data_IF_914706998593
#
_entry.id   IF_914706998593
#
_cell.length_a   1.000
_cell.length_b   1.000
_cell.length_c   1.000
_cell.angle_alpha   90.00
_cell.angle_beta   90.00
_cell.angle_gamma   90.00
#
_symmetry.space_group_name_H-M   'P 1'
#
loop_
_entity.id
_entity.type
_entity.pdbx_description
1 polymer ?
#
# COMPACT_ATOMS: atom_id res chain seq x y z
N UNK A 1 -48.45 -26.18 49.68
CA UNK A 1 -46.23 -27.03 49.59
C UNK A 1 -45.68 -25.75 49.43
N UNK A 2 -44.82 -25.99 51.30
CA UNK A 2 -44.28 -24.79 51.72
C UNK A 2 -43.75 -25.70 52.48
N UNK A 3 -42.12 -25.46 51.78
CA UNK A 3 -40.62 -26.14 52.79
C UNK A 3 -39.60 -25.81 52.32
N UNK A 4 -39.06 -24.88 53.03
CA UNK A 4 -37.03 -24.93 52.78
C UNK A 4 -37.06 -23.92 51.54
N UNK A 5 -35.64 -22.91 51.91
CA UNK A 5 -34.80 -23.13 53.26
C UNK A 5 -34.01 -21.69 52.40
N UNK A 6 -33.29 -21.25 53.55
CA UNK A 6 -32.42 -20.21 53.15
C UNK A 6 -31.27 -21.11 53.37
N UNK A 7 -29.99 -20.74 52.06
CA UNK A 7 -28.85 -21.11 51.95
C UNK A 7 -28.10 -21.02 50.62
N UNK A 8 -27.26 -21.18 50.28
CA UNK A 8 -25.35 -20.81 51.11
C UNK A 8 -24.39 -20.79 50.30
N UNK A 9 -23.55 -19.64 50.43
CA UNK A 9 -21.70 -20.10 50.21
C UNK A 9 -21.06 -19.73 49.39
N UNK A 10 -20.48 -18.28 49.29
CA UNK A 10 -19.28 -18.48 48.68
C UNK A 10 -18.94 -19.70 47.89
N UNK A 11 -18.34 -18.62 46.71
CA UNK A 11 -17.30 -18.97 45.84
C UNK A 11 -16.56 -17.46 45.07
N UNK A 12 -15.46 -17.27 45.94
CA UNK A 12 -14.11 -17.98 45.15
C UNK A 12 -13.98 -17.14 43.77
N UNK A 13 -13.34 -15.96 43.80
CA UNK A 13 -12.07 -15.60 42.40
C UNK A 13 -12.04 -15.90 41.28
N UNK A 14 -12.15 -14.74 40.55
CA UNK A 14 -12.66 -14.79 39.06
C UNK A 14 -10.92 -13.58 38.60
N UNK A 15 -10.19 -13.60 38.37
CA UNK A 15 -8.89 -12.85 37.26
C UNK A 15 -9.04 -11.33 37.54
N UNK A 16 -8.11 -10.86 38.01
CA UNK A 16 -6.96 -10.14 37.48
C UNK A 16 -6.88 -9.87 35.98
N UNK A 17 -7.58 -9.04 35.40
CA UNK A 17 -8.06 -8.88 33.64
C UNK A 17 -6.31 -8.08 33.82
N UNK A 18 -5.27 -8.93 33.23
CA UNK A 18 -4.47 -8.63 32.66
C UNK A 18 -4.13 -8.80 31.07
N UNK A 19 -5.16 -7.90 30.82
CA UNK A 19 -5.05 -7.39 28.68
C UNK A 19 -3.57 -6.65 28.61
N UNK A 20 -2.53 -8.00 28.36
CA UNK A 20 -1.53 -7.29 27.83
C UNK A 20 -1.63 -6.81 26.44
N UNK A 21 -2.32 -5.13 26.22
CA UNK A 21 -2.07 -4.85 24.93
C UNK A 21 -0.73 -4.68 23.98
N UNK A 22 -0.53 -5.68 23.15
CA UNK A 22 0.56 -5.53 22.04
C UNK A 22 0.38 -3.94 21.61
N UNK A 23 0.87 -3.31 21.94
CA UNK A 23 1.11 -1.93 21.10
C UNK A 23 1.69 -2.18 19.77
N UNK A 24 0.84 -2.92 18.82
CA UNK A 24 0.98 -3.03 17.15
C UNK A 24 1.24 -1.43 16.34
N UNK A 25 2.22 -1.45 15.97
CA UNK A 25 2.50 0.20 15.72
C UNK A 25 1.51 -0.35 14.22
N UNK A 26 0.24 0.85 14.41
CA UNK A 26 -0.85 0.68 13.58
C UNK A 26 -0.19 0.99 12.57
N UNK A 27 0.21 1.18 11.25
CA UNK A 27 1.11 0.96 9.84
C UNK A 27 -0.09 2.06 9.07
N UNK A 28 0.12 3.32 9.26
CA UNK A 28 -1.16 3.77 8.79
C UNK A 28 -1.82 3.45 7.14
N UNK A 29 -2.80 3.69 7.15
CA UNK A 29 -3.78 3.29 5.69
C UNK A 29 -2.84 3.66 4.46
N UNK A 30 -2.85 2.20 3.75
CA UNK A 30 -1.58 2.41 2.72
C UNK A 30 -2.14 3.72 1.65
N UNK A 31 -2.91 4.24 1.19
CA UNK A 31 -2.75 5.05 0.51
C UNK A 31 -2.05 6.83 1.61
N UNK A 32 -2.38 6.37 2.79
CA UNK A 32 -1.63 7.79 3.50
C UNK A 32 0.12 7.57 3.59
N UNK A 33 0.68 6.32 3.60
CA UNK A 33 1.62 6.12 3.27
C UNK A 33 2.53 6.48 1.90
N UNK A 34 1.80 6.93 0.35
CA UNK A 34 2.33 7.55 -0.43
C UNK A 34 2.98 8.73 -0.19
N UNK A 35 1.98 9.69 0.75
CA UNK A 35 2.21 11.18 1.13
C UNK A 35 2.99 11.07 2.79
N UNK A 36 3.58 10.03 3.17
CA UNK A 36 4.67 10.37 3.77
C UNK A 36 5.68 11.31 3.98
N UNK A 37 5.65 12.21 5.27
CA UNK A 37 6.36 12.95 5.53
C UNK A 37 8.32 12.31 4.80
N UNK A 38 8.37 11.53 5.51
CA UNK A 38 9.43 10.41 5.33
C UNK A 38 9.99 10.12 3.61
N UNK A 39 10.90 10.38 2.87
CA UNK A 39 10.77 9.56 1.84
C UNK A 39 10.98 7.77 1.62
N UNK A 40 11.53 7.24 2.94
CA UNK A 40 11.64 6.48 2.90
C UNK A 40 10.32 5.42 3.15
N UNK A 41 9.62 6.01 4.11
CA UNK A 41 8.41 5.50 4.42
C UNK A 41 7.26 5.27 2.98
N UNK A 42 7.61 6.51 1.70
CA UNK A 42 6.88 6.72 0.59
C UNK A 42 7.66 5.70 -0.21
N UNK A 43 8.98 5.35 -0.09
CA UNK A 43 9.52 4.51 -1.08
C UNK A 43 9.02 2.61 0.02
N UNK A 44 8.75 2.56 1.04
CA UNK A 44 8.31 1.56 1.59
C UNK A 44 7.19 0.99 1.07
N UNK A 45 6.30 2.02 0.99
CA UNK A 45 4.70 2.09 0.22
C UNK A 45 4.80 1.66 -1.21
N UNK A 46 5.75 2.29 -1.74
CA UNK A 46 5.96 2.00 -3.64
C UNK A 46 6.35 0.43 -3.05
N UNK A 47 7.04 -0.18 -2.69
CA UNK A 47 7.82 -1.50 -3.11
C UNK A 47 6.43 -2.44 -2.30
N UNK A 48 5.89 -2.35 -1.38
CA UNK A 48 4.85 -2.80 -0.66
C UNK A 48 3.49 -2.93 -1.60
N UNK A 49 3.25 -1.97 -2.30
CA UNK A 49 1.89 -1.79 -3.78
C UNK A 49 2.86 -2.86 -4.51
N UNK A 50 4.10 -2.52 -5.35
CA UNK A 50 4.76 -3.55 -6.29
C UNK A 50 4.95 -5.32 -5.56
N UNK A 51 5.23 -5.47 -4.60
CA UNK A 51 5.19 -6.67 -4.15
C UNK A 51 3.62 -7.61 -4.16
N UNK A 52 2.74 -6.55 -4.00
CA UNK A 52 1.39 -6.84 -3.64
C UNK A 52 0.61 -6.96 -5.13
N UNK A 53 0.95 -6.26 -5.95
CA UNK A 53 0.85 -6.49 -7.65
C UNK A 53 -0.53 -5.43 -7.39
N UNK A 54 -0.15 -4.26 -6.90
CA UNK A 54 -1.69 -3.62 -6.33
C UNK A 54 -2.15 -2.46 -7.86
N UNK A 55 -2.68 -2.94 -8.39
CA UNK A 55 -3.37 -2.48 -9.62
C UNK A 55 -4.01 -1.13 -9.61
N UNK A 56 -4.41 -1.18 -8.36
CA UNK A 56 -4.89 0.39 -7.74
C UNK A 56 -3.61 1.74 -7.48
N UNK A 57 -2.63 1.19 -7.50
CA UNK A 57 -1.71 1.89 -7.05
C UNK A 57 -1.05 2.88 -8.33
N UNK A 58 -1.34 2.43 -9.19
CA UNK A 58 -1.36 3.19 -10.75
C UNK A 58 -0.94 4.36 -10.91
N UNK A 59 -2.01 4.76 -10.65
CA UNK A 59 -2.27 6.39 -10.84
C UNK A 59 -1.05 7.31 -9.45
N UNK A 60 -1.24 6.46 -8.09
CA UNK A 60 -0.83 7.32 -7.26
C UNK A 60 0.95 7.27 -7.68
N UNK A 61 1.50 6.03 -8.14
CA UNK A 61 3.09 5.82 -8.20
C UNK A 61 2.98 6.33 -9.59
N UNK A 62 2.76 6.90 -10.85
CA UNK A 62 2.50 8.10 -11.85
C UNK A 62 2.96 9.14 -11.10
N UNK A 63 1.98 9.55 -9.93
CA UNK A 63 2.70 10.85 -9.67
C UNK A 63 3.69 11.16 -8.76
N UNK A 64 4.20 9.87 -7.97
CA UNK A 64 5.54 9.46 -7.61
C UNK A 64 6.67 9.74 -8.13
N UNK A 65 6.91 9.26 -9.66
CA UNK A 65 7.47 9.73 -10.90
C UNK A 65 8.14 11.36 -10.31
N UNK A 66 7.50 12.16 -10.16
CA UNK A 66 7.92 13.63 -9.54
C UNK A 66 8.18 13.88 -8.47
N UNK A 67 8.17 12.76 -7.87
CA UNK A 67 8.78 13.61 -6.48
C UNK A 67 9.96 13.96 -6.21
N UNK A 68 10.17 14.69 -4.83
CA UNK A 68 11.43 15.59 -4.63
C UNK A 68 12.88 14.29 -4.77
N UNK A 69 12.29 13.40 -3.81
CA UNK A 69 13.34 12.62 -3.37
C UNK A 69 13.48 11.74 -4.56
N UNK A 70 15.20 11.68 -5.48
CA UNK A 70 15.53 10.74 -6.01
C UNK A 70 15.58 9.28 -6.33
N UNK A 71 15.20 8.19 -5.15
CA UNK A 71 15.08 7.46 -4.68
C UNK A 71 13.72 6.92 -4.50
N UNK A 72 12.49 7.80 -4.41
CA UNK A 72 11.12 7.93 -4.52
C UNK A 72 11.15 7.80 -5.79
N UNK A 73 11.47 8.44 -6.77
CA UNK A 73 11.12 8.38 -8.24
C UNK A 73 11.97 7.27 -8.81
N UNK A 74 12.58 6.82 -8.32
CA UNK A 74 13.51 5.86 -8.90
C UNK A 74 12.38 4.16 -8.50
N UNK A 75 12.66 4.34 -7.33
CA UNK A 75 11.03 2.71 -6.86
C UNK A 75 9.94 2.86 -7.32
N UNK A 76 9.04 3.87 -8.15
CA UNK A 76 8.24 4.56 -8.66
C UNK A 76 8.09 4.19 -9.74
N UNK A 77 9.19 3.99 -10.54
CA UNK A 77 9.58 4.14 -11.93
C UNK A 77 10.13 2.12 -11.86
N UNK A 78 10.46 1.83 -11.02
CA UNK A 78 10.70 0.36 -11.09
C UNK A 78 9.30 -0.65 -10.73
N UNK A 79 8.67 -0.23 -9.74
CA UNK A 79 7.16 -0.33 -9.67
C UNK A 79 6.17 -0.46 -10.14
N UNK A 80 6.18 0.77 -11.56
CA UNK A 80 5.32 1.11 -12.29
C UNK A 80 6.00 -0.02 -13.76
N UNK A 81 7.45 -0.58 -13.97
CA UNK A 81 7.76 -1.52 -14.62
C UNK A 81 7.28 -3.03 -14.48
N UNK A 82 7.29 -3.66 -12.93
CA UNK A 82 7.06 -4.51 -12.56
C UNK A 82 5.11 -4.77 -12.75
N UNK A 83 4.43 -3.89 -12.20
CA UNK A 83 3.17 -4.08 -12.78
C UNK A 83 2.72 -3.50 -14.10
N UNK A 84 3.22 -2.52 -14.77
CA UNK A 84 2.63 -2.74 -16.17
C UNK A 84 3.17 -3.28 -17.55
N UNK A 85 4.66 -3.42 -16.86
CA UNK A 85 5.76 -4.06 -18.22
C UNK A 85 6.58 -2.92 -18.67
N UNK A 86 5.99 -1.75 -18.45
CA UNK A 86 5.84 -0.30 -19.35
C UNK A 86 6.87 0.88 -18.80
N UNK A 87 7.80 1.59 -19.49
CA UNK A 87 8.46 2.45 -18.68
C UNK A 87 7.82 3.97 -19.12
N UNK A 88 6.99 4.03 -20.77
CA UNK A 88 6.85 5.21 -21.13
C UNK A 88 8.26 6.14 -20.94
N UNK A 89 9.58 5.73 -21.95
CA UNK A 89 10.40 6.45 -21.89
C UNK A 89 11.10 7.31 -20.37
N UNK A 90 10.62 6.68 -19.08
CA UNK A 90 10.70 6.94 -17.68
C UNK A 90 12.27 7.09 -17.84
N UNK A 91 13.34 7.88 -17.17
CA UNK A 91 14.57 7.24 -16.45
C UNK A 91 14.87 8.49 -15.01
N UNK A 92 14.83 8.17 -14.33
CA UNK A 92 14.63 8.29 -13.07
C UNK A 92 15.78 10.03 -12.49
N UNK A 93 17.50 9.53 -13.18
CA UNK A 93 18.41 10.22 -13.22
C UNK A 93 18.42 11.47 -14.98
N UNK A 94 17.35 10.70 -15.75
CA UNK A 94 16.93 11.79 -16.67
C UNK A 94 17.30 13.37 -16.27
N UNK A 95 17.53 14.81 -16.71
CA UNK A 95 17.30 15.85 -16.79
C UNK A 95 15.36 16.13 -16.50
N UNK A 96 15.16 17.09 -15.61
CA UNK A 96 14.07 17.55 -15.41
C UNK A 96 12.95 17.64 -16.28
N UNK A 97 13.28 18.23 -17.51
CA UNK A 97 12.22 18.10 -18.66
C UNK A 97 11.98 16.69 -19.52
N UNK A 98 12.83 16.73 -19.38
CA UNK A 98 12.89 14.78 -19.92
C UNK A 98 11.42 13.61 -18.99
N UNK A 99 12.20 13.81 -17.79
CA UNK A 99 11.45 13.16 -16.56
C UNK A 99 9.83 13.73 -16.95
N UNK A 100 9.30 14.72 -16.64
CA UNK A 100 8.18 15.73 -17.11
C UNK A 100 8.05 15.08 -18.03
N UNK A 101 8.17 15.33 -19.43
CA UNK A 101 7.29 14.46 -20.36
C UNK A 101 7.41 13.03 -20.85
N UNK A 102 8.16 12.18 -19.92
CA UNK A 102 7.60 11.28 -19.33
C UNK A 102 6.48 11.11 -18.51
N UNK A 103 6.31 11.27 -17.72
CA UNK A 103 5.11 11.10 -17.27
C UNK A 103 3.71 12.35 -17.71
N UNK A 104 3.77 12.96 -18.48
CA UNK A 104 3.10 13.52 -19.28
C UNK A 104 2.53 12.51 -20.56
N UNK A 105 3.41 11.45 -20.90
CA UNK A 105 3.35 9.91 -21.82
C UNK A 105 2.78 9.16 -21.09
N UNK A 106 2.95 9.13 -19.87
CA UNK A 106 2.47 7.94 -18.48
C UNK A 106 0.55 8.45 -18.24
N UNK A 107 0.35 9.98 -17.91
CA UNK A 107 -0.87 10.53 -17.95
C UNK A 107 -1.74 10.26 -18.79
N UNK A 108 -1.20 10.49 -20.54
CA UNK A 108 -2.01 10.06 -21.49
C UNK A 108 -2.65 8.56 -21.80
N UNK A 109 -1.42 8.14 -21.72
CA UNK A 109 -1.94 6.25 -21.23
C UNK A 109 -2.54 6.30 -20.42
N UNK A 110 -2.60 6.58 -19.24
CA UNK A 110 -4.24 6.14 -18.52
C UNK A 110 -5.03 6.83 -18.96
N UNK A 111 -5.16 8.16 -19.15
CA UNK A 111 -6.19 9.06 -19.83
C UNK A 111 -7.13 7.87 -21.21
N UNK A 112 -6.23 7.42 -22.20
CA UNK A 112 -6.52 6.49 -22.88
C UNK A 112 -6.92 4.91 -22.84
N UNK A 113 -6.72 4.79 -21.60
CA UNK A 113 -7.04 2.99 -21.58
C UNK A 113 -5.95 2.19 -21.72
N UNK A 114 -4.64 3.36 -22.57
CA UNK A 114 -4.01 2.12 -22.73
C UNK A 114 -2.70 1.40 -21.76
N UNK A 115 -2.79 1.44 -20.51
CA UNK A 115 -2.31 1.35 -19.41
C UNK A 115 -2.74 -0.15 -18.95
N UNK A 116 -1.98 -1.14 -19.19
CA UNK A 116 -2.21 -2.72 -19.12
C UNK A 116 -1.77 -3.12 -18.06
N UNK A 117 -2.36 -3.86 -16.91
CA UNK A 117 -1.49 -4.22 -15.45
C UNK A 117 -1.52 -5.09 -16.05
N UNK A 118 -0.24 -6.31 -15.14
CA UNK A 118 0.18 -7.72 -15.55
C UNK A 118 -0.20 -8.53 -14.04
N UNK A 119 -1.35 -7.90 -13.03
CA UNK A 119 -1.85 -8.75 -12.40
C UNK A 119 -3.49 -8.81 -12.47
N UNK A 120 -4.00 -8.54 -13.68
CA UNK A 120 -5.62 -8.70 -13.29
C UNK A 120 -5.79 -10.03 -14.54
N UNK A 121 -4.38 -10.60 -14.94
CA UNK A 121 -4.98 -11.88 -16.09
C UNK A 121 -4.77 -13.16 -14.86
N UNK A 122 -4.40 -13.03 -13.84
CA UNK A 122 -4.24 -14.30 -13.18
C UNK A 122 -5.19 -14.71 -12.17
N UNK A 123 -6.33 -14.01 -11.98
CA UNK A 123 -7.70 -14.27 -11.15
C UNK A 123 -8.34 -15.01 -12.08
N UNK A 124 -8.09 -14.33 -13.25
CA UNK A 124 -9.49 -15.43 -13.63
C UNK A 124 -8.84 -17.17 -14.18
N UNK A 125 -7.81 -17.65 -13.47
CA UNK A 125 -7.32 -18.84 -13.67
C UNK A 125 -7.24 -19.31 -12.52
N UNK A 126 -8.82 -19.83 -11.91
CA UNK A 126 -8.73 -20.50 -10.55
C UNK A 126 -8.61 -21.88 -11.14
N UNK A 127 -8.42 -22.71 -9.79
CA UNK A 127 -7.93 -24.20 -10.20
C UNK A 127 -8.66 -25.43 -11.23
#
# INVERSE_FOLDING_TARGET
MAIFGAARTRCLMICMSGAAACAGCIAPPRRAAFDAPFAVDRARAIVAAAEQQDAGAVHVLVSLLEDEDPAVRMYAALALRRLCGQSYGYRYYAPPLERAEAVRRWRDALRSGKVVVRGAARESAGP
#
